data_IF_805934091281
#
_entry.id   IF_805934091281
#
_cell.length_a   1.000
_cell.length_b   1.000
_cell.length_c   1.000
_cell.angle_alpha   90.00
_cell.angle_beta   90.00
_cell.angle_gamma   90.00
#
_symmetry.space_group_name_H-M   'P 1'
#
loop_
_entity.id
_entity.type
_entity.pdbx_description
1 polymer ?
#
# COMPACT_ATOMS: atom_id res chain seq x y z
N UNK A 1 42.80 42.54 5.38
CA UNK A 1 44.36 41.75 6.07
C UNK A 1 44.41 40.73 6.14
N UNK A 2 45.85 40.12 5.20
CA UNK A 2 46.71 39.21 5.38
C UNK A 2 46.25 37.75 5.26
N UNK A 3 46.74 37.48 3.98
CA UNK A 3 48.12 36.92 3.50
C UNK A 3 49.29 36.19 4.13
N UNK A 4 49.15 35.07 3.41
CA UNK A 4 50.66 34.33 3.36
C UNK A 4 51.00 32.93 2.78
N UNK A 5 50.70 32.64 1.99
CA UNK A 5 51.62 32.07 1.03
C UNK A 5 52.97 31.46 1.50
N UNK A 6 52.99 30.29 0.45
CA UNK A 6 53.79 29.45 -0.05
C UNK A 6 55.21 29.35 0.47
N UNK A 7 56.17 28.23 0.48
CA UNK A 7 56.25 27.71 -0.72
C UNK A 7 56.63 26.09 -0.81
N UNK A 8 56.77 25.66 -1.90
CA UNK A 8 57.82 24.37 -2.09
C UNK A 8 59.41 24.36 -1.85
N UNK A 9 59.75 23.46 -1.97
CA UNK A 9 60.55 23.20 -3.15
C UNK A 9 61.30 21.85 -3.99
N UNK A 10 61.24 21.61 -5.13
CA UNK A 10 62.39 20.52 -5.82
C UNK A 10 63.87 21.50 -5.83
N UNK A 11 64.48 20.87 -6.65
CA UNK A 11 65.12 19.88 -7.07
C UNK A 11 65.96 18.62 -7.29
N UNK A 12 65.79 18.18 -8.16
CA UNK A 12 67.40 17.33 -8.65
C UNK A 12 67.85 15.72 -8.09
N UNK A 13 68.37 15.25 -9.23
CA UNK A 13 68.65 15.08 -10.37
C UNK A 13 69.35 14.03 -10.59
N UNK A 14 69.69 13.42 -11.68
CA UNK A 14 70.78 12.48 -12.45
C UNK A 14 70.50 11.42 -12.93
N UNK A 15 70.81 10.82 -13.98
CA UNK A 15 71.65 10.21 -14.70
C UNK A 15 72.08 8.89 -14.90
N UNK A 16 71.40 8.28 -15.75
CA UNK A 16 72.70 7.23 -16.52
C UNK A 16 72.66 6.11 -17.13
N UNK A 17 72.51 6.06 -18.52
CA UNK A 17 72.74 4.83 -19.34
C UNK A 17 72.19 4.43 -19.56
N UNK A 18 71.58 3.73 -21.10
CA UNK A 18 72.13 3.62 -22.56
C UNK A 18 72.29 1.74 -22.10
N UNK A 19 71.43 1.09 -22.74
CA UNK A 19 71.68 -0.12 -23.41
C UNK A 19 70.48 -1.19 -24.31
N UNK A 20 71.22 -0.46 -25.44
CA UNK A 20 70.80 -0.91 -26.50
C UNK A 20 70.19 -2.32 -27.27
N UNK A 21 69.35 -2.85 -27.80
CA UNK A 21 68.68 -4.13 -28.08
C UNK A 21 67.53 -4.43 -28.58
N UNK A 22 67.39 -4.28 -29.34
CA UNK A 22 66.32 -4.88 -30.92
C UNK A 22 64.93 -6.00 -30.87
N UNK A 23 64.19 -5.53 -31.12
CA UNK A 23 63.63 -6.23 -32.30
C UNK A 23 62.04 -7.25 -31.35
N UNK A 24 61.17 -7.27 -32.10
CA UNK A 24 60.19 -7.26 -32.75
C UNK A 24 59.38 -8.66 -32.20
N UNK A 25 58.37 -8.64 -31.67
CA UNK A 25 57.45 -10.22 -31.88
C UNK A 25 55.95 -8.72 -30.95
N UNK A 26 55.17 -9.04 -32.03
CA UNK A 26 54.03 -8.06 -31.57
C UNK A 26 53.45 -9.40 -31.85
N UNK A 27 52.87 -10.35 -30.47
CA UNK A 27 52.13 -11.34 -30.44
C UNK A 27 51.07 -10.69 -29.33
N UNK A 28 49.98 -11.15 -29.11
CA UNK A 28 48.89 -10.36 -27.71
C UNK A 28 49.52 -10.95 -26.38
N UNK A 29 49.86 -9.71 -25.76
CA UNK A 29 50.58 -10.53 -24.42
C UNK A 29 49.49 -10.91 -23.82
N UNK A 30 49.02 -12.38 -23.66
CA UNK A 30 48.36 -12.64 -22.37
C UNK A 30 48.88 -12.17 -20.90
N UNK A 31 47.73 -11.43 -20.38
CA UNK A 31 48.31 -11.14 -18.94
C UNK A 31 48.34 -11.93 -18.03
N UNK A 32 49.49 -12.47 -17.73
CA UNK A 32 49.59 -13.99 -16.63
C UNK A 32 49.39 -13.20 -15.41
N UNK A 33 48.74 -13.49 -14.64
CA UNK A 33 48.16 -13.46 -13.44
C UNK A 33 48.88 -14.48 -12.40
N UNK A 34 50.06 -13.32 -11.86
CA UNK A 34 50.87 -14.61 -10.77
C UNK A 34 49.87 -15.08 -10.47
N UNK A 35 50.33 -16.75 -9.77
CA UNK A 35 50.28 -17.35 -8.91
C UNK A 35 49.63 -17.01 -7.71
N UNK A 36 50.64 -16.09 -7.10
CA UNK A 36 50.68 -15.62 -5.97
C UNK A 36 49.48 -14.44 -5.80
N UNK A 37 49.37 -14.14 -6.84
CA UNK A 37 48.04 -13.01 -6.56
C UNK A 37 46.77 -13.75 -6.74
N UNK A 38 46.70 -14.97 -7.59
CA UNK A 38 45.56 -15.82 -7.97
C UNK A 38 45.19 -16.48 -6.73
N UNK A 39 46.31 -16.76 -5.67
CA UNK A 39 45.77 -16.89 -4.56
C UNK A 39 45.27 -16.38 -3.25
N UNK A 40 45.19 -15.05 -3.62
CA UNK A 40 44.86 -14.12 -2.35
C UNK A 40 43.49 -13.97 -3.14
N UNK A 41 43.39 -13.98 -4.29
CA UNK A 41 41.91 -13.39 -4.39
C UNK A 41 40.87 -14.34 -4.34
N UNK A 42 41.59 -15.92 -4.23
CA UNK A 42 40.22 -17.16 -3.81
C UNK A 42 40.60 -17.32 -2.51
N UNK A 43 41.70 -16.66 -1.66
CA UNK A 43 41.30 -16.68 -0.39
C UNK A 43 40.28 -15.90 0.50
N UNK A 44 40.41 -14.56 -0.61
CA UNK A 44 39.14 -13.20 -0.06
C UNK A 44 37.83 -13.90 -0.83
N UNK A 45 37.58 -14.82 -1.78
CA UNK A 45 36.32 -15.53 -1.99
C UNK A 45 36.00 -16.57 -1.37
N UNK A 46 37.22 -17.63 -0.66
CA UNK A 46 36.55 -18.51 0.24
C UNK A 46 35.82 -18.09 1.85
N UNK A 47 36.84 -16.77 2.07
CA UNK A 47 36.55 -16.36 3.48
C UNK A 47 35.29 -15.44 3.08
N UNK A 48 34.98 -14.35 1.64
CA UNK A 48 33.68 -14.48 2.05
C UNK A 48 32.65 -15.42 1.88
N UNK A 49 32.40 -16.53 1.28
CA UNK A 49 31.70 -17.77 0.76
C UNK A 49 31.70 -18.43 2.81
N UNK A 50 32.29 -18.42 3.23
CA UNK A 50 32.35 -18.76 4.35
C UNK A 50 31.52 -17.90 5.86
N UNK A 51 31.64 -16.70 5.76
CA UNK A 51 31.26 -15.47 6.13
C UNK A 51 28.93 -15.87 5.93
N UNK A 52 29.44 -16.14 4.44
CA UNK A 52 27.87 -16.08 3.87
C UNK A 52 27.25 -17.18 4.72
N UNK A 53 27.83 -18.47 4.76
CA UNK A 53 27.90 -19.99 4.89
C UNK A 53 27.37 -19.80 6.48
N UNK A 54 28.22 -18.91 7.47
CA UNK A 54 27.78 -18.76 8.67
C UNK A 54 26.56 -18.00 9.22
N UNK A 55 26.03 -16.88 8.29
CA UNK A 55 25.37 -16.00 8.40
C UNK A 55 23.86 -16.63 8.19
N UNK A 56 24.24 -17.44 7.17
CA UNK A 56 22.63 -18.20 6.74
C UNK A 56 22.56 -19.70 8.34
N UNK A 57 23.73 -20.19 8.53
CA UNK A 57 24.10 -21.31 9.70
C UNK A 57 23.01 -20.23 10.93
N UNK A 58 23.09 -19.13 11.11
CA UNK A 58 22.79 -18.33 12.29
C UNK A 58 21.80 -17.87 12.44
N UNK A 59 21.39 -17.54 11.12
CA UNK A 59 19.88 -17.21 10.57
C UNK A 59 19.10 -18.48 10.87
N UNK A 60 18.88 -19.33 9.96
CA UNK A 60 18.49 -20.77 9.93
C UNK A 60 17.54 -21.61 11.00
N UNK A 61 18.15 -21.22 12.06
CA UNK A 61 17.46 -21.72 13.60
C UNK A 61 16.70 -20.65 14.02
N UNK A 62 17.15 -19.51 14.23
CA UNK A 62 16.20 -18.36 14.09
C UNK A 62 14.57 -18.52 13.54
N UNK A 63 15.19 -18.65 12.00
CA UNK A 63 13.66 -18.86 11.21
C UNK A 63 12.76 -20.30 11.54
N UNK A 64 13.54 -21.10 12.08
CA UNK A 64 13.29 -22.46 11.89
C UNK A 64 12.40 -22.40 13.52
N UNK A 65 12.69 -21.35 14.55
CA UNK A 65 12.26 -21.55 15.61
C UNK A 65 11.41 -20.77 15.64
N UNK A 66 11.32 -19.56 15.33
CA UNK A 66 9.85 -18.64 15.03
C UNK A 66 9.35 -18.48 13.43
N UNK A 67 8.07 -19.86 13.54
CA UNK A 67 7.82 -20.23 12.19
C UNK A 67 6.74 -18.72 11.90
N UNK A 68 6.93 -18.58 10.91
CA UNK A 68 6.17 -17.41 10.02
C UNK A 68 5.04 -17.44 10.43
N UNK A 69 3.95 -16.48 10.87
CA UNK A 69 3.23 -16.84 11.58
C UNK A 69 2.24 -17.14 10.83
N UNK A 70 1.60 -18.56 10.80
CA UNK A 70 0.54 -19.05 10.01
C UNK A 70 -0.38 -17.67 9.38
N UNK A 71 -1.02 -17.65 8.64
CA UNK A 71 -2.14 -16.90 8.40
C UNK A 71 -3.47 -16.84 8.86
N UNK A 72 -3.77 -17.97 9.91
CA UNK A 72 -4.43 -18.04 10.98
C UNK A 72 -4.08 -17.04 12.14
N UNK A 73 -3.51 -15.70 11.59
CA UNK A 73 -3.73 -14.16 12.29
C UNK A 73 -4.90 -13.98 13.54
N UNK A 74 -4.77 -13.83 14.54
CA UNK A 74 -6.24 -13.04 15.27
C UNK A 74 -7.09 -12.87 14.09
N UNK A 75 -8.65 -13.09 13.89
CA UNK A 75 -9.44 -12.90 13.20
C UNK A 75 -10.36 -12.16 13.90
N UNK A 76 -10.48 -10.96 14.50
CA UNK A 76 -11.41 -10.63 15.56
C UNK A 76 -12.64 -10.92 14.88
N UNK A 77 -13.67 -11.28 15.29
CA UNK A 77 -15.43 -11.58 15.09
C UNK A 77 -15.90 -10.29 14.70
N UNK A 78 -15.95 -9.47 13.87
CA UNK A 78 -16.39 -7.68 13.93
C UNK A 78 -17.53 -7.93 13.62
N UNK A 79 -18.30 -8.07 14.62
CA UNK A 79 -19.62 -7.54 14.37
C UNK A 79 -19.97 -5.85 13.89
N UNK A 80 -19.98 -6.24 12.18
CA UNK A 80 -20.44 -4.56 11.91
C UNK A 80 -21.89 -4.05 12.13
N UNK A 81 -22.57 -4.66 12.40
CA UNK A 81 -23.95 -3.91 12.86
C UNK A 81 -24.02 -3.30 14.33
N UNK A 82 -23.21 -3.77 15.18
CA UNK A 82 -23.17 -3.68 16.59
C UNK A 82 -22.49 -2.20 16.38
N UNK A 83 -21.14 -2.32 15.71
CA UNK A 83 -20.03 -1.15 15.55
C UNK A 83 -20.97 -0.04 14.56
N UNK A 84 -22.14 -0.15 13.87
CA UNK A 84 -23.02 0.72 12.71
C UNK A 84 -23.84 1.21 14.26
N UNK A 85 -24.49 0.55 14.94
CA UNK A 85 -25.06 0.53 15.87
C UNK A 85 -24.63 2.25 16.75
N UNK A 86 -23.90 1.50 17.44
CA UNK A 86 -22.54 2.45 18.32
C UNK A 86 -22.29 3.80 17.58
N UNK A 87 -22.12 3.89 16.37
CA UNK A 87 -21.91 4.68 15.73
C UNK A 87 -22.91 5.44 14.87
N UNK A 88 -24.40 5.72 15.19
CA UNK A 88 -25.44 5.91 14.76
C UNK A 88 -25.70 7.68 14.88
N UNK A 89 -25.42 7.74 16.56
CA UNK A 89 -25.18 9.06 17.10
C UNK A 89 -24.51 9.90 17.07
N UNK A 90 -23.14 9.54 16.78
CA UNK A 90 -21.99 10.58 16.10
C UNK A 90 -22.05 10.87 15.12
N UNK A 91 -22.63 9.45 13.76
CA UNK A 91 -22.37 10.23 12.46
C UNK A 91 -23.85 11.01 12.12
N UNK A 92 -24.84 10.96 13.00
CA UNK A 92 -26.19 11.55 12.66
C UNK A 92 -26.96 11.23 11.61
N UNK A 93 -26.62 9.74 11.35
CA UNK A 93 -27.37 8.95 10.24
C UNK A 93 -27.05 7.24 10.39
N UNK A 94 -28.12 6.16 10.15
CA UNK A 94 -27.54 5.40 10.78
C UNK A 94 -26.30 4.48 9.06
N UNK A 95 -25.03 4.27 10.16
CA UNK A 95 -24.23 3.68 9.38
C UNK A 95 -24.32 2.31 8.58
N UNK A 96 -24.33 1.79 7.24
CA UNK A 96 -24.71 0.61 6.38
C UNK A 96 -24.03 -0.21 6.89
N UNK A 97 -24.91 -1.39 7.15
CA UNK A 97 -24.09 -2.83 7.94
C UNK A 97 -24.63 -3.69 6.95
N UNK A 98 -23.73 -3.77 5.56
CA UNK A 98 -24.32 -5.36 4.95
C UNK A 98 -24.54 -6.34 5.31
N UNK A 99 -25.64 -7.51 5.12
CA UNK A 99 -25.55 -8.80 5.69
C UNK A 99 -24.74 -9.75 4.57
N UNK A 100 -23.40 -9.69 4.59
CA UNK A 100 -22.74 -10.65 3.79
C UNK A 100 -22.73 -12.08 3.74
N UNK A 101 -23.28 -12.23 5.42
CA UNK A 101 -23.51 -13.70 5.83
C UNK A 101 -21.85 -14.35 5.55
N UNK A 102 -21.47 -15.12 5.16
CA UNK A 102 -19.72 -15.94 5.29
C UNK A 102 -18.83 -15.69 3.89
N UNK A 103 -19.85 -14.73 3.18
CA UNK A 103 -18.89 -14.35 1.75
C UNK A 103 -18.30 -13.47 1.69
N UNK A 104 -18.51 -12.41 2.66
CA UNK A 104 -17.23 -11.34 2.91
C UNK A 104 -17.23 -11.00 4.29
N UNK A 105 -15.96 -11.20 4.50
CA UNK A 105 -15.40 -11.60 5.84
C UNK A 105 -14.60 -9.95 6.45
N UNK A 106 -15.59 -9.08 7.19
CA UNK A 106 -15.18 -8.12 7.83
C UNK A 106 -14.14 -8.06 8.56
N UNK A 107 -13.01 -7.39 8.26
CA UNK A 107 -11.82 -7.36 8.70
C UNK A 107 -11.46 -5.77 9.79
N UNK A 108 -12.27 -4.53 9.37
CA UNK A 108 -12.04 -3.54 10.51
C UNK A 108 -13.55 -3.10 10.25
N UNK A 109 -14.33 -2.48 11.21
CA UNK A 109 -15.80 -1.26 11.25
C UNK A 109 -15.34 -0.26 12.18
N UNK A 110 -15.58 1.10 11.68
CA UNK A 110 -15.18 2.18 12.42
C UNK A 110 -15.57 3.10 12.26
N UNK A 111 -16.17 4.18 12.98
CA UNK A 111 -16.21 5.46 12.71
C UNK A 111 -14.81 6.75 12.42
N UNK A 112 -14.78 7.25 11.83
CA UNK A 112 -13.84 8.40 11.71
C UNK A 112 -14.59 9.57 11.06
N UNK A 113 -13.78 10.61 12.61
CA UNK A 113 -14.68 11.78 12.96
C UNK A 113 -13.74 12.80 11.77
N UNK A 114 -13.36 12.18 11.06
CA UNK A 114 -12.67 13.15 10.09
C UNK A 114 -11.43 14.11 10.40
N UNK A 115 -10.66 13.63 10.75
CA UNK A 115 -9.35 14.48 11.77
C UNK A 115 -8.76 14.42 10.80
N UNK A 116 -8.69 13.58 9.94
CA UNK A 116 -7.34 13.31 8.66
C UNK A 116 -7.84 13.85 7.81
N UNK A 117 -9.50 14.25 6.63
CA UNK A 117 -9.51 13.87 5.47
C UNK A 117 -10.83 15.36 5.23
N UNK A 118 -10.68 16.18 7.10
CA UNK A 118 -12.05 17.04 6.90
C UNK A 118 -13.38 16.50 6.83
N UNK A 119 -13.86 15.18 6.29
CA UNK A 119 -15.05 14.63 5.88
C UNK A 119 -14.91 13.43 6.92
N UNK A 120 -16.37 13.21 7.88
CA UNK A 120 -16.66 12.42 8.76
C UNK A 120 -17.17 11.28 7.94
N UNK A 121 -16.58 9.49 7.62
CA UNK A 121 -16.48 9.07 7.99
C UNK A 121 -16.88 7.39 8.43
N UNK A 122 -17.76 6.55 7.82
CA UNK A 122 -17.95 5.42 8.46
C UNK A 122 -17.30 4.76 7.62
N UNK A 123 -16.28 3.53 7.79
CA UNK A 123 -15.40 3.06 7.28
C UNK A 123 -15.94 1.28 7.89
N UNK A 124 -15.73 0.52 6.71
CA UNK A 124 -15.74 -1.08 6.68
C UNK A 124 -15.09 -1.60 5.58
N UNK A 125 -14.15 -3.00 6.33
CA UNK A 125 -12.67 -3.38 5.14
C UNK A 125 -13.39 -4.65 5.07
N UNK A 126 -13.32 -4.91 4.13
CA UNK A 126 -13.98 -6.78 3.26
C UNK A 126 -12.99 -7.51 3.07
N UNK A 127 -12.59 -8.74 3.71
CA UNK A 127 -12.02 -9.48 2.78
C UNK A 127 -12.79 -10.59 1.96
N UNK A 128 -12.86 -10.25 0.84
CA UNK A 128 -13.36 -11.28 -0.25
C UNK A 128 -13.05 -12.51 -0.07
N UNK A 129 -13.63 -13.65 -1.17
CA UNK A 129 -13.77 -15.17 -1.06
C UNK A 129 -12.10 -15.54 -1.98
N UNK A 130 -12.07 -14.27 -2.52
CA UNK A 130 -11.01 -14.30 -3.55
C UNK A 130 -9.47 -14.14 -2.74
N UNK A 131 -9.67 -13.76 -1.56
CA UNK A 131 -9.42 -13.01 -0.23
C UNK A 131 -8.37 -11.48 -0.88
N UNK A 132 -9.12 -11.05 -1.69
CA UNK A 132 -8.97 -9.55 -2.31
C UNK A 132 -9.61 -8.66 -1.40
N UNK A 133 -9.13 -7.32 -1.34
CA UNK A 133 -9.63 -6.59 0.00
C UNK A 133 -10.75 -5.57 -0.79
N UNK A 134 -12.11 -5.01 -0.03
CA UNK A 134 -12.75 -4.05 -0.75
C UNK A 134 -13.30 -3.21 0.62
N UNK A 135 -12.86 -2.19 0.12
CA UNK A 135 -13.02 -0.78 1.71
C UNK A 135 -14.35 -0.29 0.64
N UNK A 136 -15.38 -0.15 2.20
CA UNK A 136 -16.85 0.27 2.07
C UNK A 136 -16.55 1.65 2.60
N UNK A 137 -16.87 2.63 2.30
CA UNK A 137 -16.86 4.15 2.81
C UNK A 137 -17.96 4.83 2.85
N UNK A 138 -18.89 5.34 3.89
CA UNK A 138 -19.87 5.87 3.75
C UNK A 138 -19.88 7.11 3.96
N UNK A 139 -20.40 8.51 3.70
CA UNK A 139 -20.57 9.85 4.58
C UNK A 139 -21.82 10.14 3.92
N UNK A 140 -21.96 11.62 4.71
CA UNK A 140 -23.08 12.30 4.28
C UNK A 140 -22.48 14.00 3.79
N UNK A 141 -21.40 14.17 3.66
CA UNK A 141 -20.58 15.17 3.77
C UNK A 141 -19.21 14.96 2.82
N UNK A 142 -19.79 14.47 1.53
CA UNK A 142 -18.98 14.10 0.29
C UNK A 142 -18.55 15.50 -0.51
N UNK A 143 -16.81 15.82 -0.73
CA UNK A 143 -16.61 16.64 -1.22
C UNK A 143 -15.76 16.51 -2.37
N UNK A 144 -15.65 16.66 -3.66
CA UNK A 144 -14.69 16.18 -4.55
C UNK A 144 -13.46 15.90 -3.92
N UNK A 145 -12.58 16.76 -3.28
CA UNK A 145 -11.27 16.37 -2.72
C UNK A 145 -10.80 14.60 -1.86
N UNK A 146 -12.43 14.67 -1.31
CA UNK A 146 -12.58 13.87 -0.85
C UNK A 146 -12.80 12.71 -1.83
N UNK A 147 -13.28 12.15 -2.63
CA UNK A 147 -13.78 11.58 -3.64
C UNK A 147 -13.06 10.97 -4.43
N UNK A 148 -12.05 12.22 -4.98
CA UNK A 148 -10.85 11.66 -5.53
C UNK A 148 -9.88 10.55 -4.71
N UNK A 149 -9.60 11.57 -3.02
CA UNK A 149 -9.09 10.27 -2.54
C UNK A 149 -9.58 9.11 -1.66
N UNK A 150 -10.93 8.77 -1.73
CA UNK A 150 -11.38 7.30 -1.49
C UNK A 150 -11.29 6.65 -3.05
N UNK A 151 -11.23 7.33 -4.10
CA UNK A 151 -11.36 6.40 -5.39
C UNK A 151 -9.81 6.35 -5.78
N UNK A 152 -8.67 6.88 -4.96
CA UNK A 152 -6.81 6.77 -5.55
C UNK A 152 -7.04 7.48 -6.77
N UNK A 153 -7.71 9.18 -7.44
CA UNK A 153 -7.63 9.53 -8.19
C UNK A 153 -8.01 8.74 -9.48
N UNK A 154 -9.10 7.36 -9.38
CA UNK A 154 -9.07 6.93 -10.68
C UNK A 154 -10.28 8.14 -11.51
N UNK A 155 -10.34 7.48 -12.81
CA UNK A 155 -10.95 8.55 -13.39
C UNK A 155 -12.56 7.57 -13.65
N UNK A 156 -13.45 8.25 -14.20
CA UNK A 156 -14.63 7.43 -14.39
C UNK A 156 -14.69 7.04 -15.47
N UNK A 157 -14.76 5.41 -15.47
CA UNK A 157 -14.97 4.82 -17.04
C UNK A 157 -16.15 4.24 -17.52
N UNK A 158 -17.32 4.45 -16.40
CA UNK A 158 -18.48 4.22 -16.86
C UNK A 158 -19.25 3.77 -15.77
N UNK A 159 -20.15 2.99 -15.92
CA UNK A 159 -21.63 2.75 -14.86
C UNK A 159 -21.67 0.90 -14.51
N UNK A 160 -21.92 0.77 -13.07
CA UNK A 160 -22.54 -0.67 -12.77
C UNK A 160 -23.73 -0.81 -12.23
N UNK A 161 -24.52 -1.48 -12.60
CA UNK A 161 -25.62 -1.71 -12.34
C UNK A 161 -25.62 -2.40 -10.99
N UNK A 162 -26.06 -2.91 -9.73
CA UNK A 162 -26.04 -3.75 -8.28
C UNK A 162 -27.08 -3.15 -7.68
N UNK A 163 -27.56 -4.22 -6.71
CA UNK A 163 -28.81 -3.90 -6.29
C UNK A 163 -29.98 -2.99 -6.54
N UNK A 164 -30.27 -2.85 -8.13
CA UNK A 164 -31.10 -2.07 -8.22
C UNK A 164 -30.64 -0.44 -8.64
N UNK A 165 -29.31 -0.17 -8.27
CA UNK A 165 -29.31 1.26 -8.11
C UNK A 165 -28.12 1.03 -9.47
N UNK A 166 -27.58 2.31 -9.86
CA UNK A 166 -26.40 2.77 -11.21
C UNK A 166 -25.48 3.32 -10.18
N UNK A 167 -24.24 2.52 -10.11
CA UNK A 167 -23.18 2.92 -9.64
C UNK A 167 -22.28 3.47 -10.33
N UNK A 168 -21.44 4.48 -10.51
CA UNK A 168 -20.09 4.93 -10.91
C UNK A 168 -19.04 4.79 -10.95
N UNK A 169 -18.69 3.61 -12.20
CA UNK A 169 -17.49 2.76 -12.07
C UNK A 169 -16.12 3.86 -11.85
N UNK A 170 -15.05 3.57 -11.31
CA UNK A 170 -13.70 4.12 -11.67
C UNK A 170 -13.09 3.30 -11.39
N UNK A 171 -12.15 3.09 -12.65
CA UNK A 171 -10.76 2.08 -12.53
C UNK A 171 -9.43 3.18 -13.12
N UNK A 172 -8.45 2.74 -12.21
CA UNK A 172 -7.34 2.85 -12.21
C UNK A 172 -6.07 2.59 -13.56
N UNK A 173 -6.92 1.43 -13.88
CA UNK A 173 -5.87 0.89 -14.95
C UNK A 173 -4.63 -0.18 -14.26
N UNK A 174 -4.96 0.05 -13.42
CA UNK A 174 -3.52 -0.46 -12.46
C UNK A 174 -4.64 -1.72 -11.80
N UNK A 175 -5.39 -2.13 -11.68
CA UNK A 175 -6.08 -3.09 -10.40
C UNK A 175 -6.72 -2.65 -9.73
N UNK A 176 -7.03 -0.89 -9.23
CA UNK A 176 -7.73 -0.67 -8.54
C UNK A 176 -9.16 -0.27 -8.99
N UNK A 177 -10.12 -0.30 -8.41
CA UNK A 177 -11.78 -0.12 -8.68
C UNK A 177 -12.32 0.97 -7.51
N UNK A 178 -13.15 1.10 -8.15
CA UNK A 178 -13.94 2.08 -7.06
C UNK A 178 -15.57 2.51 -7.83
N UNK A 179 -16.27 1.74 -6.83
CA UNK A 179 -17.54 1.92 -7.28
C UNK A 179 -18.54 2.65 -6.33
N UNK A 180 -19.28 4.02 -6.72
CA UNK A 180 -19.54 4.90 -6.13
C UNK A 180 -21.17 5.50 -6.54
N UNK A 181 -21.93 5.14 -5.12
CA UNK A 181 -23.27 5.67 -5.30
C UNK A 181 -23.57 6.73 -4.34
N UNK A 182 -24.81 7.71 -4.77
CA UNK A 182 -25.26 8.80 -4.36
C UNK A 182 -26.38 8.25 -3.79
N UNK A 183 -26.81 7.88 -2.55
CA UNK A 183 -27.95 7.45 -2.44
C UNK A 183 -28.94 8.57 -1.38
N UNK A 184 -30.15 8.95 -1.35
CA UNK A 184 -30.51 9.39 -0.56
C UNK A 184 -29.85 10.44 0.73
N UNK A 185 -29.15 11.13 0.00
CA UNK A 185 -28.16 12.05 0.60
C UNK A 185 -27.32 11.39 1.46
N UNK A 186 -26.68 10.06 1.31
CA UNK A 186 -25.20 10.03 1.50
C UNK A 186 -24.88 9.19 0.15
N UNK A 187 -23.19 9.69 0.05
CA UNK A 187 -22.18 9.06 -1.08
C UNK A 187 -21.48 7.87 0.09
N UNK A 188 -21.80 6.61 -0.67
CA UNK A 188 -20.99 5.07 -0.83
C UNK A 188 -20.00 5.08 -1.68
N UNK A 189 -18.87 4.63 -0.69
CA UNK A 189 -17.53 4.39 -2.00
C UNK A 189 -17.31 2.98 -1.59
N UNK A 190 -17.04 1.76 -2.36
CA UNK A 190 -16.77 0.82 -2.84
C UNK A 190 -15.38 0.93 -3.47
N UNK A 191 -14.72 0.89 -2.93
CA UNK A 191 -12.77 0.87 -3.08
C UNK A 191 -11.89 -0.74 -2.71
N UNK A 192 -10.81 -0.57 -3.84
CA UNK A 192 -10.09 -1.81 -3.98
C UNK A 192 -9.35 -2.51 -4.90
N UNK A 193 -9.09 -3.79 -5.20
CA UNK A 193 -8.26 -4.73 -6.50
C UNK A 193 -8.94 -5.86 -6.18
N UNK A 194 -10.63 -5.94 -5.94
CA UNK A 194 -11.05 -7.03 -6.26
C UNK A 194 -11.51 -6.99 -7.70
N UNK A 195 -12.20 -8.40 -7.86
CA UNK A 195 -13.20 -8.62 -9.33
C UNK A 195 -14.44 -7.60 -9.55
N UNK A 196 -15.12 -7.59 -10.49
CA UNK A 196 -16.12 -6.72 -10.29
C UNK A 196 -17.18 -7.64 -10.05
N UNK A 197 -17.30 -8.50 -9.94
CA UNK A 197 -18.21 -9.30 -9.90
C UNK A 197 -18.64 -9.28 -8.15
N UNK A 198 -17.10 -9.37 -7.47
CA UNK A 198 -17.36 -9.30 -6.02
C UNK A 198 -17.87 -7.83 -5.47
N UNK A 199 -17.43 -6.91 -6.06
CA UNK A 199 -17.98 -5.48 -6.25
C UNK A 199 -19.40 -5.35 -6.00
N UNK A 200 -19.71 -6.07 -7.24
CA UNK A 200 -21.31 -6.32 -7.78
C UNK A 200 -21.75 -6.75 -6.30
N UNK A 201 -21.57 -7.78 -5.91
CA UNK A 201 -21.89 -8.59 -4.90
C UNK A 201 -22.23 -8.05 -3.66
N UNK A 202 -21.52 -7.34 -2.57
CA UNK A 202 -20.75 -6.19 -2.04
C UNK A 202 -22.19 -5.25 -2.02
N UNK A 203 -21.79 -4.62 -3.79
CA UNK A 203 -23.16 -3.30 -3.69
C UNK A 203 -24.34 -3.85 -3.57
N UNK A 204 -24.70 -4.58 -4.02
CA UNK A 204 -25.89 -5.22 -3.69
C UNK A 204 -26.53 -5.37 -1.97
N UNK A 205 -26.07 -6.33 -1.65
CA UNK A 205 -26.02 -6.27 0.09
C UNK A 205 -25.86 -4.69 0.30
N UNK A 206 -24.88 -4.08 0.47
CA UNK A 206 -24.64 -2.57 0.95
C UNK A 206 -26.51 -1.74 0.04
N UNK A 207 -26.79 -1.99 -0.94
CA UNK A 207 -28.02 -1.28 -1.64
C UNK A 207 -29.21 -1.70 -0.29
N UNK A 208 -29.25 -2.69 -0.25
CA UNK A 208 -30.64 -3.85 0.78
C UNK A 208 -30.28 -3.06 1.86
N UNK A 209 -28.87 -2.67 2.37
CA UNK A 209 -29.02 -2.35 4.11
C UNK A 209 -29.63 -1.00 3.97
N UNK A 210 -29.02 -0.02 2.89
CA UNK A 210 -29.82 1.44 2.56
C UNK A 210 -30.80 1.44 2.38
N UNK A 211 -31.65 0.53 1.93
CA UNK A 211 -33.26 0.17 2.20
C UNK A 211 -34.02 0.17 2.89
N UNK A 212 -33.31 -0.83 3.97
CA UNK A 212 -33.88 -0.97 5.35
C UNK A 212 -33.82 0.07 6.23
N UNK A 213 -32.06 0.85 6.16
CA UNK A 213 -32.50 1.99 7.10
C UNK A 213 -33.10 3.23 7.09
N UNK A 214 -34.27 3.62 8.18
CA UNK A 214 -35.21 4.59 7.55
C UNK A 214 -34.21 5.58 7.23
N UNK A 215 -34.51 6.45 6.60
CA UNK A 215 -34.49 8.17 6.17
C UNK A 215 -34.58 9.35 7.30
N UNK A 216 -33.24 9.52 7.88
CA UNK A 216 -33.37 10.10 9.33
C UNK A 216 -33.99 11.55 8.04
N UNK A 217 -35.37 11.76 8.76
CA UNK A 217 -35.67 13.43 8.33
C UNK A 217 -34.89 13.80 8.81
N UNK A 218 -34.08 14.65 8.71
CA UNK A 218 -33.77 15.92 9.54
C UNK A 218 -35.11 17.16 9.44
N UNK A 219 -35.63 16.83 10.89
CA UNK A 219 -36.35 18.12 11.25
C UNK A 219 -35.64 19.41 11.38
N UNK A 220 -36.22 20.10 10.83
CA UNK A 220 -35.71 21.23 10.36
C UNK A 220 -35.35 21.71 11.98
N UNK A 221 -34.22 22.09 12.32
CA UNK A 221 -34.17 22.84 13.93
C UNK A 221 -34.88 24.38 13.79
N UNK A 222 -36.61 24.40 14.07
CA UNK A 222 -36.97 25.95 14.63
C UNK A 222 -36.25 27.12 14.85
N UNK A 223 -36.09 28.34 13.91
CA UNK A 223 -35.57 29.05 14.08
C UNK A 223 -36.00 29.85 15.98
N UNK A 224 -34.36 29.83 16.62
CA UNK A 224 -34.99 30.13 18.09
C UNK A 224 -35.39 31.83 17.86
N UNK A 225 -36.72 32.10 18.29
CA UNK A 225 -37.86 33.46 18.41
C UNK A 225 -36.70 33.89 19.54
N UNK A 226 -36.47 35.08 18.97
CA UNK A 226 -35.57 36.43 19.71
C UNK A 226 -36.63 36.70 20.62
#
# INVERSE_FOLDING_TARGET
MQEKTSPSPEPAGSEGSSGSGAAAGNGPVKPVIPAAAAKRANASAIGMIIALVVSIAAFLPILLMNPLPKSDGYRPDIDVAATARNATDVAGFTPVAPDTGSTFRPNYARWESGTGSGVPTWEVGYLTPRESFIALVQTRSANPTWLLQQTRNAPVTGSRNAGGQEWELRDTGKGEKALVLDYRGTTVVLSGEAQLEEFAALADAVVKSLEANPAVTVSPSAPAAS
#
